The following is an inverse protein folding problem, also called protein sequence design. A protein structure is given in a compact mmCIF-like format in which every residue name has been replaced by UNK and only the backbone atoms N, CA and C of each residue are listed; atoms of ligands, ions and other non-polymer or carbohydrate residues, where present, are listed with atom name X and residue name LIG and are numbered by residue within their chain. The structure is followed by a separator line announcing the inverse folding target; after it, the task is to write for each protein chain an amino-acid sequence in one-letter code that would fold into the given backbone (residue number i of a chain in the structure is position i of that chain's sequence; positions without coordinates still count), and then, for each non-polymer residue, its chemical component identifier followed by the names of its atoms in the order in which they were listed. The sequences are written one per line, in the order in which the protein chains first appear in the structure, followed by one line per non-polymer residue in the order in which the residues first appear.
data_IF_378223158889
#
_entry.id   IF_378223158889
#
_cell.length_a   1.000
_cell.length_b   1.000
_cell.length_c   1.000
_cell.angle_alpha   90.00
_cell.angle_beta   90.00
_cell.angle_gamma   90.00
#
_symmetry.space_group_name_H-M   'P 1'
#
loop_
_entity.id
_entity.type
_entity.pdbx_description
1 polymer ?
#
# COMPACT_ATOMS: atom_id res chain seq x y z
N UNK A 1 9.37 3.50 21.09
CA UNK A 1 7.70 3.32 20.29
C UNK A 1 7.46 1.65 20.76
N UNK A 2 6.76 1.40 20.98
CA UNK A 2 6.46 -0.03 21.82
C UNK A 2 5.86 -0.48 20.18
N UNK A 3 5.97 -1.75 19.84
CA UNK A 3 5.27 -2.54 18.71
C UNK A 3 3.75 -2.57 18.04
N UNK A 4 3.29 -2.70 19.23
CA UNK A 4 1.88 -2.45 18.96
C UNK A 4 1.70 -0.77 18.51
N UNK A 5 2.18 0.04 19.15
CA UNK A 5 2.05 1.78 18.63
C UNK A 5 2.12 1.92 17.40
N UNK A 6 3.29 0.95 16.72
CA UNK A 6 3.94 1.09 15.47
C UNK A 6 3.32 0.29 14.81
N UNK A 7 2.64 -0.83 14.97
CA UNK A 7 1.80 -1.53 13.97
C UNK A 7 0.13 -0.74 13.88
N UNK A 8 -0.28 -0.06 15.13
CA UNK A 8 -1.36 0.62 15.11
C UNK A 8 -1.16 2.07 13.69
N UNK A 9 0.12 2.63 13.74
CA UNK A 9 0.23 3.85 12.80
C UNK A 9 -0.02 3.48 11.36
N UNK A 10 0.95 2.16 11.42
CA UNK A 10 0.79 1.33 10.01
C UNK A 10 -0.90 0.79 9.81
N UNK A 11 -1.36 0.83 10.82
CA UNK A 11 -2.91 0.22 10.26
C UNK A 11 -3.60 1.46 9.85
N UNK A 12 -3.26 2.61 10.18
CA UNK A 12 -3.81 4.11 9.97
C UNK A 12 -3.32 4.55 8.24
N UNK A 13 -2.23 4.41 8.21
CA UNK A 13 -1.53 4.49 7.08
C UNK A 13 -2.29 3.65 5.86
N UNK A 14 -2.54 2.34 6.57
CA UNK A 14 -2.82 1.84 5.51
C UNK A 14 -4.49 1.96 5.14
N UNK A 15 -5.72 2.47 5.80
CA UNK A 15 -6.48 3.16 6.22
C UNK A 15 -6.74 4.35 4.93
N UNK A 16 -5.92 5.17 5.37
CA UNK A 16 -5.34 6.11 4.20
C UNK A 16 -5.40 5.88 2.74
N UNK A 17 -4.21 5.00 2.97
CA UNK A 17 -3.97 4.38 1.32
C UNK A 17 -5.40 3.94 0.49
N UNK A 18 -5.69 3.09 1.49
CA UNK A 18 -7.25 2.16 0.42
C UNK A 18 -8.08 3.44 -0.99
N UNK A 19 -8.49 4.19 -0.05
CA UNK A 19 -9.25 5.20 -1.08
C UNK A 19 -8.44 5.52 -3.00
N UNK A 20 -6.93 5.88 -2.08
CA UNK A 20 -5.67 6.06 -3.45
C UNK A 20 -5.91 5.04 -4.13
N UNK A 21 -5.96 3.72 -3.75
CA UNK A 21 -6.04 2.15 -4.56
C UNK A 21 -6.98 2.21 -5.29
N UNK A 22 -8.07 2.63 -4.61
CA UNK A 22 -9.46 2.49 -5.10
C UNK A 22 -9.37 3.54 -6.34
N UNK A 23 -8.90 4.55 -6.17
CA UNK A 23 -8.92 5.74 -7.10
C UNK A 23 -8.06 5.10 -8.15
N UNK A 24 -6.74 4.56 -8.36
CA UNK A 24 -6.06 4.42 -9.20
C UNK A 24 -6.44 3.15 -9.96
N UNK A 25 -7.38 2.45 -9.36
CA UNK A 25 -7.91 1.22 -9.93
C UNK A 25 -8.48 1.34 -11.13
N UNK A 26 -9.50 2.39 -10.68
CA UNK A 26 -10.90 2.89 -11.31
C UNK A 26 -10.42 3.78 -12.53
N UNK A 27 -9.23 4.16 -12.37
CA UNK A 27 -8.72 5.15 -13.37
C UNK A 27 -8.08 4.23 -14.09
N UNK A 28 -7.67 3.41 -14.35
CA UNK A 28 -6.75 2.24 -15.40
C UNK A 28 -8.18 1.60 -16.65
N UNK A 29 -7.46 1.57 -17.51
CA UNK A 29 -8.15 0.46 -18.51
C UNK A 29 -7.29 -0.77 -18.53
N UNK A 30 -8.38 -1.79 -18.99
CA UNK A 30 -8.05 -3.36 -18.58
C UNK A 30 -6.66 -3.46 -19.38
N UNK A 31 -5.94 -3.06 -20.03
CA UNK A 31 -4.88 -2.93 -21.15
C UNK A 31 -3.95 -2.13 -20.41
N UNK A 32 -3.97 -1.64 -19.03
CA UNK A 32 -3.10 -0.47 -18.92
C UNK A 32 -2.51 -1.33 -17.52
N UNK A 33 -1.51 -1.41 -16.72
CA UNK A 33 -0.61 -1.99 -16.20
C UNK A 33 -1.68 -1.43 -14.67
N UNK A 34 -1.38 -2.75 -13.29
CA UNK A 34 -2.02 -1.86 -12.31
C UNK A 34 -1.22 -2.36 -11.19
N UNK A 35 -0.10 -2.12 -11.13
CA UNK A 35 0.96 -2.03 -10.68
C UNK A 35 1.23 -0.80 -10.08
N UNK A 36 1.55 -0.99 -8.94
CA UNK A 36 1.74 0.51 -8.36
C UNK A 36 3.29 0.28 -7.39
N UNK A 37 4.30 1.29 -7.17
CA UNK A 37 5.58 0.95 -6.82
C UNK A 37 5.67 1.45 -5.02
N UNK A 38 6.77 1.41 -4.94
CA UNK A 38 6.92 1.43 -3.21
C UNK A 38 6.88 3.08 -3.19
N UNK A 39 7.38 3.86 -3.98
CA UNK A 39 7.09 5.17 -4.10
C UNK A 39 5.24 5.53 -3.63
N UNK A 40 4.83 5.40 -4.98
CA UNK A 40 3.41 5.57 -4.21
C UNK A 40 2.53 5.19 -3.44
N UNK A 41 2.83 3.98 -2.66
CA UNK A 41 2.14 3.36 -1.79
C UNK A 41 2.83 4.34 -0.59
N UNK A 42 3.98 4.48 -0.47
CA UNK A 42 4.55 5.85 1.06
C UNK A 42 3.88 6.94 0.59
N UNK A 43 3.97 7.71 -0.52
CA UNK A 43 3.27 8.90 -0.80
C UNK A 43 1.45 8.68 -0.44
N UNK A 44 1.09 7.81 -0.74
CA UNK A 44 -0.70 7.65 -1.02
C UNK A 44 -0.89 7.23 1.01
N UNK A 45 0.23 6.53 1.45
CA UNK A 45 -0.55 6.26 3.09
C UNK A 45 0.43 7.44 4.00
N UNK A 46 1.02 8.26 3.19
CA UNK A 46 1.78 9.36 4.30
C UNK A 46 3.10 9.11 4.99
N UNK A 47 3.49 7.91 4.90
CA UNK A 47 4.87 7.68 5.15
C UNK A 47 5.44 8.03 4.93
N UNK A 48 6.11 9.59 5.23
CA UNK A 48 7.36 10.39 5.36
C UNK A 48 8.55 10.72 6.14
N UNK A 49 9.62 10.74 6.12
CA UNK A 49 10.23 10.95 6.96
C UNK A 49 10.35 12.91 7.07
N UNK A 50 11.20 12.96 8.37
CA UNK A 50 11.25 14.54 8.76
C UNK A 50 11.65 15.50 7.77
N UNK A 51 12.74 14.98 6.76
CA UNK A 51 13.15 15.65 5.88
C UNK A 51 12.39 15.97 4.26
N UNK A 52 11.30 15.23 4.45
CA UNK A 52 10.29 15.46 3.72
C UNK A 52 10.12 14.16 2.66
N UNK A 53 11.18 13.17 2.49
CA UNK A 53 11.54 12.05 1.64
C UNK A 53 10.20 10.46 2.14
N UNK A 54 9.86 10.09 1.63
CA UNK A 54 9.36 8.55 1.35
C UNK A 54 10.20 7.88 2.59
N UNK A 55 9.12 7.50 3.16
CA UNK A 55 9.92 6.38 3.90
C UNK A 55 9.30 4.81 3.47
N UNK A 56 10.45 4.67 2.30
CA UNK A 56 10.44 3.64 1.44
C UNK A 56 10.06 2.11 2.47
N UNK A 57 10.91 2.04 3.41
CA UNK A 57 10.88 1.08 4.76
C UNK A 57 10.34 0.93 5.42
N UNK A 58 9.21 2.00 5.91
CA UNK A 58 8.37 1.98 6.64
C UNK A 58 6.68 1.10 5.49
N UNK A 59 6.81 1.76 4.07
CA UNK A 59 5.77 1.55 3.20
C UNK A 59 6.32 -0.47 2.68
N UNK A 60 7.23 -0.65 3.04
CA UNK A 60 7.75 -2.17 3.03
C UNK A 60 7.46 -2.87 3.76
N UNK A 61 7.55 -2.26 5.37
CA UNK A 61 6.92 -3.35 6.39
C UNK A 61 5.40 -3.14 6.38
N UNK A 62 4.88 -2.40 5.96
CA UNK A 62 3.19 -2.19 6.06
C UNK A 62 3.04 -3.11 4.79
N UNK A 63 3.42 -3.03 3.47
CA UNK A 63 3.26 -4.58 2.92
C UNK A 63 3.05 -5.66 3.47
N UNK A 64 3.93 -5.82 4.12
CA UNK A 64 4.52 -7.28 4.50
C UNK A 64 3.87 -7.61 5.69
N UNK A 65 3.18 -7.10 6.43
CA UNK A 65 2.32 -7.14 7.87
C UNK A 65 0.95 -7.57 7.26
N UNK A 66 0.45 -6.55 5.89
CA UNK A 66 -0.71 -6.79 5.20
C UNK A 66 -0.59 -8.31 4.57
N UNK A 67 0.74 -8.88 4.65
CA UNK A 67 0.90 -10.20 4.01
C UNK A 67 0.61 -10.20 2.16
N UNK A 68 0.86 -8.72 1.55
CA UNK A 68 0.35 -9.20 0.09
C UNK A 68 2.19 -9.11 -0.45
N UNK A 69 1.88 -10.07 -1.47
CA UNK A 69 3.31 -10.24 -1.87
C UNK A 69 3.79 -9.47 -2.77
N UNK A 70 4.93 -9.01 -2.68
CA UNK A 70 5.50 -7.99 -3.92
C UNK A 70 5.58 -8.80 -5.45
N UNK A 71 5.58 -7.81 -6.28
CA UNK A 71 5.14 -8.20 -7.74
C UNK A 71 6.49 -9.04 -8.31
N UNK A 72 6.82 -9.48 -9.23
CA UNK A 72 7.91 -9.99 -9.74
C UNK A 72 8.53 -9.03 -10.85
N UNK A 73 7.42 -8.27 -11.62
CA UNK A 73 7.86 -6.94 -12.10
C UNK A 73 8.22 -5.55 -11.11
N UNK A 74 9.76 -5.15 -11.37
CA UNK A 74 9.65 -3.85 -11.30
C UNK A 74 9.42 -2.44 -12.62
N UNK A 75 8.90 -1.34 -11.86
CA UNK A 75 9.15 -0.06 -12.59
C UNK A 75 9.64 0.62 -12.14
N UNK A 76 10.67 1.00 -12.70
CA UNK A 76 11.69 2.28 -12.75
C UNK A 76 12.90 1.77 -11.85
N UNK A 77 12.80 0.50 -11.69
CA UNK A 77 13.92 -0.31 -10.16
C UNK A 77 13.44 -0.58 -8.95
N UNK A 78 12.06 0.12 -8.65
CA UNK A 78 11.35 -0.03 -7.56
C UNK A 78 10.53 -1.53 -6.84
N UNK A 79 10.59 -1.79 -6.25
CA UNK A 79 9.57 -2.39 -5.84
C UNK A 79 7.95 -2.73 -6.44
N UNK A 80 7.51 -3.50 -6.65
CA UNK A 80 5.92 -2.99 -7.08
C UNK A 80 4.95 -4.04 -6.35
N UNK A 81 3.53 -4.15 -6.35
CA UNK A 81 2.58 -4.75 -5.90
C UNK A 81 1.76 -4.40 -6.72
N UNK A 82 0.93 -5.29 -6.68
CA UNK A 82 -0.92 -5.11 -8.38
C UNK A 82 -1.62 -4.70 -7.23
N UNK A 83 -2.24 -3.73 -7.37
CA UNK A 83 -3.36 -2.45 -7.04
C UNK A 83 -4.08 -3.27 -6.38
N UNK A 84 -4.78 -4.19 -7.33
CA UNK A 84 -5.96 -5.21 -6.93
C UNK A 84 -5.54 -5.75 -5.28
N UNK A 85 -4.52 -6.79 -5.47
CA UNK A 85 -4.05 -7.72 -4.50
C UNK A 85 -4.08 -6.23 -3.27
N UNK A 86 -3.19 -5.74 -3.44
CA UNK A 86 -2.62 -4.81 -1.99
C UNK A 86 -3.89 -4.42 -1.62
N UNK A 87 -5.02 -3.84 -2.43
CA UNK A 87 -6.24 -2.97 -1.70
C UNK A 87 -6.73 -4.26 -0.51
N UNK A 88 -7.19 -5.46 -1.11
CA UNK A 88 -7.78 -6.57 -0.92
C UNK A 88 -6.91 -6.94 0.80
N UNK A 89 -5.54 -7.10 0.49
CA UNK A 89 -4.58 -7.57 1.92
C UNK A 89 -4.87 -6.16 2.96
N UNK A 90 -4.93 -4.97 2.53
CA UNK A 90 -4.60 -4.20 3.57
C UNK A 90 -6.06 -4.29 3.96
N UNK A 91 -7.19 -4.27 3.41
CA UNK A 91 -8.39 -4.38 3.51
C UNK A 91 -8.72 -5.19 4.73
N UNK A 92 -8.27 -6.58 4.40
CA UNK A 92 -8.29 -7.69 5.30
C UNK A 92 -7.65 -7.32 6.58
N UNK A 93 -6.59 -6.89 6.34
CA UNK A 93 -5.95 -6.48 7.41
C UNK A 93 -5.89 -5.96 8.65
N UNK A 94 -6.33 -4.59 7.76
CA UNK A 94 -7.56 -3.77 8.86
C UNK A 94 -8.65 -3.46 9.42
N UNK A 95 -9.13 -4.83 8.45
CA UNK A 95 -10.45 -4.92 9.00
C UNK A 95 -11.93 -3.81 8.44
N UNK A 96 -11.23 -3.50 6.95
CA UNK A 96 -12.00 -2.61 6.32
C UNK A 96 -12.86 -3.13 5.44
N UNK A 97 -13.60 -3.96 5.66
CA UNK A 97 -14.57 -5.08 5.20
C UNK A 97 -15.54 -4.52 3.81
N UNK A 98 -15.89 -2.88 4.29
CA UNK A 98 -16.59 -2.27 3.03
C UNK A 98 -15.74 -2.25 1.68
N UNK A 99 -14.16 -2.57 1.45
CA UNK A 99 -13.30 -2.61 0.76
C UNK A 99 -12.96 -3.55 0.71
N UNK A 100 -13.48 -4.94 0.93
CA UNK A 100 -13.51 -6.59 0.63
C UNK A 100 -13.99 -6.71 -0.72
N UNK A 101 -13.76 -7.44 -1.44
CA UNK A 101 -14.45 -8.07 -2.49
C UNK A 101 -14.96 -9.46 -2.25
N UNK A 102 -15.65 -10.16 -2.14
CA UNK A 102 -16.22 -11.40 -2.08
C UNK A 102 -15.98 -12.79 -3.41
#
# INVERSE_FOLDING_TARGET
MSRATFEMNLKDAAIRLLPKLNEFIESRKTTESFLVTIEQIARWAGLTRRNGRIDDNQAFHLMQLAQCPVSKTRKYGMRCWDAREAMQALARWTGSWAWVVD
#
